data_IF_284090527520
#
_entry.id   IF_284090527520
#
_cell.length_a   1.000
_cell.length_b   1.000
_cell.length_c   1.000
_cell.angle_alpha   90.00
_cell.angle_beta   90.00
_cell.angle_gamma   90.00
#
_symmetry.space_group_name_H-M   'P 1'
#
loop_
_entity.id
_entity.type
_entity.pdbx_description
1 polymer ?
#
# COMPACT_ATOMS: atom_id res chain seq x y z
N UNK A 1 2.65 -11.53 -4.84
CA UNK A 1 1.23 -11.16 -5.17
C UNK A 1 0.94 -10.15 -4.75
N UNK A 2 0.00 -9.50 -5.28
CA UNK A 2 -0.62 -8.20 -4.86
C UNK A 2 -1.84 -8.20 -3.86
N UNK A 3 -2.32 -7.51 -3.12
CA UNK A 3 -3.42 -7.79 -2.32
C UNK A 3 -3.83 -6.71 -2.15
N UNK A 4 -5.56 -6.44 -1.93
CA UNK A 4 -6.10 -5.24 -2.07
C UNK A 4 -6.25 -5.08 -0.51
N UNK A 5 -5.79 -3.82 0.24
CA UNK A 5 -5.47 -3.44 1.66
C UNK A 5 -7.15 -2.44 1.84
N UNK A 6 -6.76 -1.81 0.97
CA UNK A 6 -8.14 -0.19 0.99
C UNK A 6 -8.30 0.49 0.57
N UNK A 7 -9.66 0.40 0.07
CA UNK A 7 -9.90 1.80 -1.09
C UNK A 7 -10.82 2.91 -0.68
N UNK A 8 -9.80 4.16 -0.84
CA UNK A 8 -10.40 5.68 -0.35
C UNK A 8 -11.77 5.91 -1.22
N UNK A 9 -12.29 7.07 -0.97
CA UNK A 9 -13.28 7.40 -1.51
C UNK A 9 -12.97 8.59 -2.79
N UNK A 10 -11.98 8.62 -3.16
CA UNK A 10 -11.10 9.19 -4.07
C UNK A 10 -10.76 8.05 -5.38
N UNK A 11 -11.68 6.80 -5.03
CA UNK A 11 -11.20 5.58 -5.63
C UNK A 11 -9.70 5.44 -5.73
N UNK A 12 -8.69 5.81 -4.99
CA UNK A 12 -7.52 5.54 -4.64
C UNK A 12 -7.42 4.10 -4.02
N UNK A 13 -6.99 3.29 -4.87
CA UNK A 13 -6.68 1.78 -4.28
C UNK A 13 -5.28 1.59 -3.70
N UNK A 14 -5.28 1.59 -2.13
CA UNK A 14 -4.10 0.98 -1.57
C UNK A 14 -3.56 -0.83 -1.61
N UNK A 15 -2.76 -1.04 -2.40
CA UNK A 15 -2.17 -2.65 -2.57
C UNK A 15 -1.12 -3.09 -2.26
N UNK A 16 -0.99 -4.33 -1.10
CA UNK A 16 -0.19 -4.34 -0.52
C UNK A 16 0.83 -5.95 -1.35
N UNK A 17 1.79 -5.90 -1.26
CA UNK A 17 2.98 -7.61 -1.74
C UNK A 17 2.56 -8.26 -0.42
N UNK A 18 2.76 -9.36 -0.55
CA UNK A 18 3.20 -10.54 0.64
C UNK A 18 4.99 -9.79 1.53
N UNK A 19 5.22 -10.71 2.19
CA UNK A 19 6.56 -9.99 2.68
C UNK A 19 7.65 -10.74 2.13
N UNK A 20 8.55 -9.78 1.31
CA UNK A 20 9.67 -10.33 0.64
C UNK A 20 10.29 -10.94 1.70
N UNK A 21 11.12 -12.22 1.04
CA UNK A 21 12.58 -12.48 1.89
C UNK A 21 13.14 -11.49 2.80
N UNK A 22 13.44 -10.76 1.98
CA UNK A 22 14.45 -9.62 2.51
C UNK A 22 13.53 -8.55 4.08
N UNK A 23 12.26 -9.25 4.48
CA UNK A 23 11.33 -8.53 5.33
C UNK A 23 11.18 -7.30 4.96
N UNK A 24 10.76 -7.29 3.71
CA UNK A 24 10.34 -5.58 2.96
C UNK A 24 8.86 -6.15 2.95
N UNK A 25 7.80 -4.85 2.80
CA UNK A 25 6.56 -5.42 2.31
C UNK A 25 6.64 -3.83 1.01
N UNK A 26 5.89 -4.07 -0.29
CA UNK A 26 5.67 -3.35 -1.37
C UNK A 26 4.72 -3.28 -0.98
N UNK A 27 4.26 -1.26 -0.70
CA UNK A 27 2.45 -0.73 -0.76
C UNK A 27 2.73 -0.42 -2.02
N UNK A 28 1.55 -0.47 -2.79
CA UNK A 28 1.26 0.26 -4.12
C UNK A 28 0.30 0.72 -3.94
N UNK A 29 -0.24 2.27 -4.75
CA UNK A 29 -0.91 3.21 -4.08
C UNK A 29 -1.35 3.61 -5.76
N UNK A 30 -2.71 3.08 -6.24
CA UNK A 30 -2.72 3.82 -7.32
C UNK A 30 -4.49 4.80 -7.59
N UNK A 31 -4.22 5.95 -7.89
CA UNK A 31 -5.81 6.12 -8.02
C UNK A 31 -6.10 7.01 -10.05
N UNK A 32 -7.28 6.14 -10.43
CA UNK A 32 -7.63 6.63 -11.36
C UNK A 32 -7.84 8.03 -11.61
N UNK A 33 -7.11 8.27 -12.91
CA UNK A 33 -7.64 10.10 -12.80
C UNK A 33 -7.92 9.96 -14.45
N UNK A 34 -8.87 10.74 -14.48
CA UNK A 34 -9.30 11.59 -15.92
C UNK A 34 -8.72 12.45 -17.01
N UNK A 35 -7.74 12.41 -16.37
CA UNK A 35 -6.62 13.53 -16.89
C UNK A 35 -5.44 12.96 -17.33
N UNK A 36 -5.01 12.26 -16.30
CA UNK A 36 -3.59 11.77 -16.25
C UNK A 36 -3.67 10.16 -16.42
N UNK A 37 -4.50 9.07 -17.00
CA UNK A 37 -5.20 7.94 -16.90
C UNK A 37 -4.71 7.40 -15.73
N UNK A 38 -3.94 7.10 -14.85
CA UNK A 38 -3.71 6.66 -13.45
C UNK A 38 -2.39 7.25 -12.98
N UNK A 39 -2.67 7.80 -11.73
CA UNK A 39 -1.67 8.45 -10.57
C UNK A 39 -1.28 7.03 -10.07
N UNK A 40 0.21 7.12 -9.71
CA UNK A 40 0.76 5.61 -9.06
C UNK A 40 1.50 6.09 -7.75
N UNK A 41 1.88 5.46 -6.91
CA UNK A 41 3.26 5.60 -5.93
C UNK A 41 3.48 4.43 -5.25
N UNK A 42 4.99 4.10 -5.13
CA UNK A 42 5.57 2.74 -4.23
C UNK A 42 5.52 3.40 -3.22
N UNK A 43 5.59 2.72 -2.13
CA UNK A 43 6.13 2.66 -0.78
C UNK A 43 6.87 1.43 -0.05
N UNK A 44 7.89 1.25 0.53
CA UNK A 44 8.63 0.33 1.07
C UNK A 44 8.65 0.33 2.79
N UNK A 45 8.23 -0.36 3.37
CA UNK A 45 7.73 -0.94 4.62
C UNK A 45 8.96 -1.99 4.74
N UNK A 46 9.46 -1.63 5.89
CA UNK A 46 9.19 -0.67 7.23
C UNK A 46 10.09 0.55 6.91
N UNK A 47 10.67 0.25 6.09
CA UNK A 47 11.55 1.90 6.03
C UNK A 47 11.26 3.21 5.12
N UNK A 48 9.53 3.19 5.10
CA UNK A 48 8.73 4.11 4.60
C UNK A 48 9.90 4.78 3.50
N UNK A 49 10.26 4.08 2.55
CA UNK A 49 10.67 4.65 1.13
C UNK A 49 9.93 4.87 0.06
N UNK A 50 9.68 6.18 -0.24
CA UNK A 50 8.90 6.09 -1.70
C UNK A 50 9.36 6.11 -3.03
N UNK A 51 9.24 5.68 -3.93
CA UNK A 51 9.77 5.40 -5.20
C UNK A 51 8.82 5.26 -6.23
N UNK A 52 8.82 5.42 -7.13
CA UNK A 52 7.82 5.37 -8.54
C UNK A 52 6.56 6.00 -8.32
N UNK A 53 7.02 7.38 -8.07
CA UNK A 53 5.82 8.26 -7.67
C UNK A 53 5.40 8.77 -9.24
N UNK A 54 4.14 8.62 -9.40
CA UNK A 54 3.62 9.14 -11.13
C UNK A 54 2.18 10.40 -10.43
N UNK A 55 2.75 11.81 -10.56
CA UNK A 55 1.44 12.15 -10.47
C UNK A 55 0.75 12.54 -9.26
N UNK A 56 1.75 12.40 -8.30
CA UNK A 56 1.11 12.38 -6.99
C UNK A 56 1.49 14.05 -6.40
N UNK A 57 1.06 14.97 -5.68
CA UNK A 57 1.36 15.57 -5.44
C UNK A 57 2.10 15.29 -3.71
N UNK A 58 2.63 16.54 -3.23
CA UNK A 58 3.35 16.37 -2.07
C UNK A 58 2.68 16.57 -0.69
N UNK A 59 1.43 16.73 -0.87
CA UNK A 59 0.39 16.56 0.42
C UNK A 59 -0.65 15.40 -0.29
N UNK A 60 -0.79 14.68 -1.04
CA UNK A 60 -1.29 13.61 -1.41
C UNK A 60 0.04 12.22 -1.24
N UNK A 61 0.99 12.29 -1.12
CA UNK A 61 2.38 11.29 -0.35
C UNK A 61 1.97 11.72 0.98
N UNK A 62 2.07 12.89 1.70
CA UNK A 62 1.60 12.65 3.11
C UNK A 62 0.76 12.63 3.82
N UNK A 63 -0.82 12.66 3.08
CA UNK A 63 -1.76 11.73 3.28
C UNK A 63 -1.68 10.48 3.59
N UNK A 64 -1.12 9.67 2.53
CA UNK A 64 -0.55 8.53 2.59
C UNK A 64 0.65 7.61 3.40
N UNK A 65 1.60 8.61 3.66
CA UNK A 65 2.04 8.33 4.51
C UNK A 65 1.59 8.25 6.07
N UNK A 66 1.16 9.38 6.60
CA UNK A 66 0.06 9.16 7.76
C UNK A 66 -0.57 8.06 7.59
N UNK A 67 -1.80 7.46 6.68
CA UNK A 67 -2.11 6.41 6.96
C UNK A 67 -1.36 5.22 6.61
N UNK A 68 -0.16 4.80 5.96
CA UNK A 68 0.41 4.02 6.04
C UNK A 68 1.47 3.86 7.39
N UNK A 69 2.06 4.90 8.06
CA UNK A 69 2.14 5.03 9.22
C UNK A 69 1.34 4.10 10.01
N UNK A 70 -0.09 4.88 10.44
CA UNK A 70 -0.92 3.79 11.09
C UNK A 70 -1.72 2.45 10.09
N UNK A 71 -1.03 2.18 9.74
CA UNK A 71 -1.61 0.86 9.20
C UNK A 71 -0.45 -0.20 8.68
N UNK A 72 0.83 0.58 8.70
CA UNK A 72 2.29 -0.75 8.72
C UNK A 72 2.26 -1.56 9.39
N UNK A 73 1.77 -1.43 10.74
CA UNK A 73 1.43 -2.86 11.25
C UNK A 73 0.69 -3.79 11.14
N UNK A 74 -0.58 -3.27 10.32
CA UNK A 74 -1.56 -4.18 10.08
C UNK A 74 -0.83 -4.91 8.73
N UNK A 75 -0.77 -4.11 7.89
CA UNK A 75 -0.05 -4.32 6.79
C UNK A 75 0.88 -5.38 6.64
N UNK A 76 1.92 -5.44 7.46
CA UNK A 76 3.24 -6.01 8.26
C UNK A 76 2.96 -7.44 8.63
N UNK A 77 1.55 -7.22 9.48
CA UNK A 77 1.12 -8.81 9.85
C UNK A 77 0.36 -9.45 8.87
N UNK A 78 -0.64 -8.73 8.25
CA UNK A 78 -0.90 -9.90 6.84
C UNK A 78 -0.07 -10.15 5.23
N UNK A 79 1.43 -9.63 5.75
CA UNK A 79 1.98 -9.92 4.37
C UNK A 79 2.67 -11.19 5.10
N UNK A 80 2.75 -11.45 6.52
CA UNK A 80 3.36 -12.43 6.77
C UNK A 80 2.55 -13.76 6.64
N UNK A 81 1.19 -13.31 6.85
CA UNK A 81 0.04 -14.49 6.87
C UNK A 81 -0.12 -14.55 5.20
N UNK A 82 -0.21 -14.33 4.62
CA UNK A 82 0.13 -14.45 2.75
C UNK A 82 -1.81 -14.23 2.45
N UNK A 83 -2.18 -13.13 3.23
CA UNK A 83 -3.13 -13.23 2.94
C UNK A 83 -4.42 -13.98 3.20
N UNK A 84 -5.27 -13.28 3.98
CA UNK A 84 -6.45 -13.98 4.82
C UNK A 84 -7.04 -15.67 4.59
N UNK A 85 -6.02 -15.96 5.44
CA UNK A 85 -5.99 -17.53 5.25
C UNK A 85 -5.79 -18.51 6.79
N UNK A 86 -5.68 -17.44 7.59
CA UNK A 86 -5.19 -17.70 9.31
C UNK A 86 -7.02 -17.59 9.91
N UNK A 87 -7.49 -16.83 9.74
CA UNK A 87 -8.70 -16.52 10.46
C UNK A 87 -9.89 -17.48 10.58
N UNK A 88 -9.53 -18.56 10.21
CA UNK A 88 -11.20 -19.82 9.80
C UNK A 88 -10.36 -20.80 10.55
N UNK A 89 -9.69 -21.19 11.84
CA UNK A 89 -9.84 -22.31 12.23
C UNK A 89 -9.77 -22.22 13.79
N UNK A 90 -11.31 -21.93 14.29
CA UNK A 90 -11.59 -22.15 15.89
C UNK A 90 -12.82 -23.06 16.09
#
# INVERSE_FOLDING_TARGET
>A
MMYPFMTLNDDTEITHSEMKPDGKVKVYIETPDEKYCFRHATCWLPAYKWEDIYHFSETDIAKFQEIIESTAHLILEFSQEGGFCNAANL
#
